data_IF_006985989285
#
_entry.id   IF_006985989285
#
_cell.length_a   1.000
_cell.length_b   1.000
_cell.length_c   1.000
_cell.angle_alpha   90.00
_cell.angle_beta   90.00
_cell.angle_gamma   90.00
#
_symmetry.space_group_name_H-M   'P 1'
#
loop_
_entity.id
_entity.type
_entity.pdbx_description
1 polymer ?
#
# COMPACT_ATOMS: atom_id res chain seq x y z
N UNK A 1 20.32 -25.98 -16.72
CA UNK A 1 20.97 -24.58 -16.48
C UNK A 1 19.76 -23.55 -15.30
N UNK A 2 20.00 -23.05 -14.69
CA UNK A 2 19.55 -22.32 -14.00
C UNK A 2 19.53 -20.91 -13.83
N UNK A 3 18.46 -20.43 -13.94
CA UNK A 3 18.54 -19.05 -14.55
C UNK A 3 18.05 -18.28 -13.41
N UNK A 4 18.70 -17.05 -12.34
CA UNK A 4 18.09 -16.73 -11.29
C UNK A 4 17.01 -15.56 -11.30
N UNK A 5 16.27 -15.53 -10.48
CA UNK A 5 15.44 -14.13 -10.92
C UNK A 5 14.86 -13.72 -9.82
N UNK A 6 14.83 -12.41 -9.72
CA UNK A 6 14.44 -11.62 -8.62
C UNK A 6 12.66 -12.28 -8.01
N UNK A 7 13.17 -12.34 -7.04
CA UNK A 7 11.27 -13.01 -6.74
C UNK A 7 10.04 -12.28 -6.72
N UNK A 8 10.65 -11.16 -6.51
CA UNK A 8 9.07 -9.98 -7.51
C UNK A 8 8.91 -10.31 -8.40
N UNK A 9 9.88 -10.96 -9.59
CA UNK A 9 9.38 -11.02 -11.24
C UNK A 9 8.94 -12.01 -11.37
N UNK A 10 9.39 -13.32 -10.58
CA UNK A 10 8.75 -14.36 -10.77
C UNK A 10 7.73 -14.71 -10.20
N UNK A 11 7.07 -13.99 -9.13
CA UNK A 11 5.69 -14.05 -8.26
C UNK A 11 4.83 -13.43 -9.22
N UNK A 12 4.93 -11.94 -9.77
CA UNK A 12 4.17 -11.68 -10.66
C UNK A 12 3.52 -11.96 -12.30
N UNK A 13 4.45 -13.44 -13.00
CA UNK A 13 4.02 -13.89 -13.64
C UNK A 13 3.89 -15.77 -13.72
N UNK A 14 3.23 -16.01 -12.62
CA UNK A 14 3.00 -17.22 -12.32
C UNK A 14 1.69 -16.73 -11.88
N UNK A 15 0.57 -17.53 -12.00
CA UNK A 15 -1.06 -17.83 -11.20
C UNK A 15 -0.94 -17.38 -9.86
N UNK A 16 -0.12 -18.52 -9.15
CA UNK A 16 0.31 -17.99 -7.48
C UNK A 16 0.92 -16.42 -7.63
N UNK A 17 2.08 -16.23 -8.43
CA UNK A 17 2.22 -14.86 -7.86
C UNK A 17 1.26 -13.85 -8.20
N UNK A 18 0.25 -14.29 -9.51
CA UNK A 18 -0.94 -13.04 -9.84
C UNK A 18 -1.86 -13.44 -8.40
N UNK A 19 -2.19 -14.53 -8.00
CA UNK A 19 -3.32 -14.53 -6.87
C UNK A 19 -2.50 -13.73 -6.01
N UNK A 20 -1.33 -13.86 -5.43
CA UNK A 20 -0.91 -13.26 -4.45
C UNK A 20 -1.08 -11.62 -4.42
N UNK A 21 -0.51 -11.00 -5.76
CA UNK A 21 -1.18 -9.76 -6.23
C UNK A 21 -2.22 -9.02 -6.01
N UNK A 22 -3.01 -10.12 -6.15
CA UNK A 22 -4.78 -9.84 -6.54
C UNK A 22 -4.94 -9.53 -4.90
N UNK A 23 -4.41 -10.41 -3.93
CA UNK A 23 -4.76 -10.69 -2.74
C UNK A 23 -4.36 -9.06 -1.85
N UNK A 24 -2.77 -9.12 -2.40
CA UNK A 24 -1.98 -7.93 -1.51
C UNK A 24 -2.79 -6.66 -1.95
N UNK A 25 -2.99 -6.64 -3.04
CA UNK A 25 -4.13 -5.18 -3.36
C UNK A 25 -5.58 -4.96 -2.58
N UNK A 26 -6.03 -6.16 -3.04
CA UNK A 26 -7.18 -5.95 -1.68
C UNK A 26 -7.17 -5.50 -0.23
N UNK A 27 -6.25 -6.10 -0.24
CA UNK A 27 -5.70 -5.89 1.48
C UNK A 27 -5.30 -4.58 1.72
N UNK A 28 -4.55 -4.27 0.47
CA UNK A 28 -4.03 -2.45 1.08
C UNK A 28 -5.40 -1.70 0.95
N UNK A 29 -6.23 -2.05 -0.20
CA UNK A 29 -7.58 -1.16 -0.25
C UNK A 29 -8.26 -1.94 0.68
N UNK A 30 -8.61 -2.57 1.33
CA UNK A 30 -10.24 -3.21 2.09
C UNK A 30 -9.48 -3.09 3.81
N UNK A 31 -8.03 -3.51 4.14
CA UNK A 31 -7.88 -3.07 4.97
C UNK A 31 -6.95 -1.90 5.85
N UNK A 32 -6.11 -2.33 5.02
CA UNK A 32 -4.59 -0.59 5.14
C UNK A 32 -5.50 0.81 5.04
N UNK A 33 -6.25 1.10 3.75
CA UNK A 33 -6.10 1.97 3.57
C UNK A 33 -7.77 2.72 4.26
N UNK A 34 -8.50 2.34 5.08
CA UNK A 34 -9.57 2.39 6.43
C UNK A 34 -8.62 2.55 7.48
N UNK A 35 -7.94 2.10 7.72
CA UNK A 35 -7.24 1.77 8.63
C UNK A 35 -6.12 3.52 9.01
N UNK A 36 -5.68 3.77 8.23
CA UNK A 36 -4.85 4.90 8.00
C UNK A 36 -5.82 6.09 7.65
N UNK A 37 -7.21 6.27 7.14
CA UNK A 37 -7.80 6.80 7.11
C UNK A 37 -8.38 7.47 8.56
N UNK A 38 -8.46 6.24 9.45
CA UNK A 38 -9.35 6.38 10.86
C UNK A 38 -7.95 7.03 11.59
N UNK A 39 -6.58 6.64 11.39
CA UNK A 39 -5.36 7.23 11.88
C UNK A 39 -5.37 8.87 11.95
N UNK A 40 -5.48 8.88 10.32
CA UNK A 40 -5.85 10.72 10.03
C UNK A 40 -6.86 11.16 10.85
N UNK A 41 -7.72 10.91 10.75
CA UNK A 41 -8.95 11.55 11.22
C UNK A 41 -9.16 11.99 13.03
N UNK A 42 -8.24 10.31 13.88
CA UNK A 42 -7.55 10.72 15.33
C UNK A 42 -6.58 11.80 15.52
N UNK A 43 -5.84 11.57 14.61
CA UNK A 43 -4.55 13.27 14.30
C UNK A 43 -5.22 14.23 14.17
N UNK A 44 -5.90 14.53 13.50
CA UNK A 44 -6.88 15.54 13.41
C UNK A 44 -7.49 16.12 14.76
N UNK A 45 -7.81 15.13 14.81
CA UNK A 45 -9.49 15.57 16.36
C UNK A 45 -8.51 15.89 17.53
N UNK A 46 -6.82 15.67 17.62
CA UNK A 46 -5.94 15.81 18.60
C UNK A 46 -5.98 17.57 18.72
N UNK A 47 -5.85 17.95 17.69
CA UNK A 47 -5.71 19.88 17.51
C UNK A 47 -4.77 20.35 16.26
N UNK A 48 -4.18 21.16 16.89
CA UNK A 48 -3.37 22.41 15.59
C UNK A 48 -2.64 21.55 14.65
N UNK A 49 -3.28 21.58 13.47
CA UNK A 49 -2.49 20.57 12.15
C UNK A 49 -1.56 21.33 12.01
N UNK A 50 -0.84 22.40 12.15
CA UNK A 50 0.24 23.17 12.12
C UNK A 50 1.57 22.47 12.27
N UNK A 51 1.01 21.84 13.71
CA UNK A 51 2.04 21.41 14.43
C UNK A 51 1.59 20.00 14.92
N UNK A 52 1.15 19.56 13.89
CA UNK A 52 0.82 17.81 14.84
C UNK A 52 1.20 17.11 13.49
N UNK A 53 2.31 16.81 14.31
CA UNK A 53 3.58 15.59 13.97
C UNK A 53 2.77 14.18 13.79
N UNK A 54 1.67 14.16 14.14
CA UNK A 54 0.71 12.59 13.96
C UNK A 54 0.68 12.72 12.69
N UNK A 55 -0.65 13.94 12.88
CA UNK A 55 -1.12 14.41 11.54
C UNK A 55 -0.39 13.88 10.11
N UNK A 56 0.89 14.80 10.50
CA UNK A 56 1.67 14.80 8.86
C UNK A 56 2.44 13.64 8.50
N UNK A 57 2.58 12.74 9.53
CA UNK A 57 3.30 11.20 9.73
C UNK A 57 1.92 10.24 9.11
N UNK A 58 0.60 10.77 9.42
CA UNK A 58 -0.68 9.81 9.31
C UNK A 58 -0.58 10.04 7.41
N UNK A 59 -0.63 11.52 6.88
CA UNK A 59 -0.90 12.33 5.41
C UNK A 59 0.13 11.39 4.92
N UNK A 60 1.49 11.26 5.44
CA UNK A 60 2.79 10.77 4.53
C UNK A 60 2.09 8.99 4.54
N UNK A 61 1.86 8.70 5.60
CA UNK A 61 2.00 7.10 5.19
C UNK A 61 0.97 6.84 4.20
N UNK A 62 -0.21 7.60 3.87
CA UNK A 62 -1.42 7.60 3.02
C UNK A 62 -1.11 7.84 1.79
N UNK A 63 0.33 8.55 1.82
CA UNK A 63 0.13 8.97 -0.01
C UNK A 63 1.45 7.62 0.13
N UNK A 64 2.34 7.27 0.96
CA UNK A 64 3.03 5.62 0.36
C UNK A 64 2.18 4.50 0.33
N UNK A 65 1.27 4.85 0.56
CA UNK A 65 -0.03 3.32 0.78
C UNK A 65 -0.78 3.91 -0.62
N UNK A 66 -0.97 4.94 -0.95
CA UNK A 66 -1.48 5.30 -2.50
C UNK A 66 -0.74 4.67 -3.67
N UNK A 67 0.42 5.24 -3.32
CA UNK A 67 1.74 4.93 -4.18
C UNK A 67 1.82 3.34 -4.58
N UNK A 68 1.85 2.78 -3.22
CA UNK A 68 1.96 1.47 -3.44
C UNK A 68 0.93 0.56 -4.20
N UNK A 69 -0.59 1.04 -3.80
CA UNK A 69 -1.36 0.61 -4.45
C UNK A 69 -1.30 0.84 -6.15
N UNK A 70 -0.99 2.04 -6.73
CA UNK A 70 -0.92 1.94 -7.77
C UNK A 70 0.31 1.47 -9.09
N UNK A 71 1.42 1.13 -7.87
CA UNK A 71 2.62 0.26 -8.37
C UNK A 71 2.05 -0.98 -8.84
N UNK A 72 0.99 -1.76 -7.72
CA UNK A 72 0.88 -3.03 -7.78
C UNK A 72 -0.47 -2.95 -9.01
N UNK A 73 -1.13 -2.04 -8.92
CA UNK A 73 -2.37 -1.84 -9.83
C UNK A 73 -1.74 -1.79 -11.22
N UNK A 74 -0.90 -1.48 -11.39
CA UNK A 74 0.21 -0.83 -12.57
C UNK A 74 0.66 -2.59 -13.26
N UNK A 75 1.27 -3.51 -12.37
CA UNK A 75 1.86 -4.48 -12.57
C UNK A 75 0.41 -5.38 -12.87
N UNK A 76 -0.35 -5.45 -12.66
CA UNK A 76 -1.69 -6.12 -12.49
C UNK A 76 -1.87 -6.27 -13.75
N UNK A 77 -2.28 -5.04 -14.18
CA UNK A 77 -2.64 -4.64 -15.64
C UNK A 77 -1.87 -4.83 -16.63
N UNK A 78 -0.04 -5.20 -16.52
CA UNK A 78 0.78 -5.25 -17.44
C UNK A 78 0.91 -6.92 -17.28
#
# INVERSE_FOLDING_TARGET
MSKIYPMSEISYYTEEGLSNLKKEIKNLESVERPKISQQIAEARDKGDLSENAEYDAAKEAQGMLEARISKLKNKLAN
#
